data_IF_010401564415
#
_entry.id   IF_010401564415
#
_cell.length_a   1.000
_cell.length_b   1.000
_cell.length_c   1.000
_cell.angle_alpha   90.00
_cell.angle_beta   90.00
_cell.angle_gamma   90.00
#
_symmetry.space_group_name_H-M   'P 1'
#
loop_
_entity.id
_entity.type
_entity.pdbx_description
1 polymer ?
#
# COMPACT_ATOMS: atom_id res chain seq x y z
N UNK A 1 6.20 12.41 6.68
CA UNK A 1 7.25 11.81 7.06
C UNK A 1 7.13 10.42 6.68
N UNK A 2 6.56 9.40 6.55
CA UNK A 2 7.31 8.08 5.96
C UNK A 2 7.69 8.43 4.60
N UNK A 3 6.75 9.27 3.75
CA UNK A 3 6.72 9.35 2.33
C UNK A 3 8.04 9.87 1.52
N UNK A 4 8.81 11.13 2.70
CA UNK A 4 10.48 11.36 2.45
C UNK A 4 10.92 10.69 2.37
N UNK A 5 10.87 9.75 3.68
CA UNK A 5 12.00 8.63 3.74
C UNK A 5 11.42 7.43 2.65
N UNK A 6 10.45 7.50 2.37
CA UNK A 6 10.54 6.17 1.10
C UNK A 6 10.89 7.09 -0.47
N UNK A 7 10.77 7.89 -0.29
CA UNK A 7 11.25 8.71 -1.93
C UNK A 7 12.39 9.00 -1.69
N UNK A 8 13.45 9.31 -0.62
CA UNK A 8 14.72 9.34 -0.71
C UNK A 8 15.45 7.87 -1.21
N UNK A 9 14.33 7.13 -0.54
CA UNK A 9 15.24 5.24 -0.84
C UNK A 9 15.03 5.07 -1.84
N UNK A 10 13.91 5.48 -2.59
CA UNK A 10 13.34 5.33 -4.52
C UNK A 10 14.43 5.50 -5.30
N UNK A 11 14.92 7.26 -4.82
CA UNK A 11 16.62 7.98 -5.59
C UNK A 11 17.61 7.20 -5.45
N UNK A 12 17.91 6.73 -3.91
CA UNK A 12 18.67 5.42 -3.93
C UNK A 12 19.11 3.90 -4.24
N UNK A 13 17.79 4.10 -4.68
CA UNK A 13 17.67 2.35 -5.32
C UNK A 13 18.19 2.26 -6.67
N UNK A 14 19.39 1.44 -6.14
CA UNK A 14 20.52 1.15 -7.21
C UNK A 14 20.01 -0.18 -8.52
N UNK A 15 19.12 -1.04 -8.04
CA UNK A 15 18.90 -2.49 -8.71
C UNK A 15 17.53 -2.15 -8.85
N UNK A 16 16.84 -3.44 -9.42
CA UNK A 16 15.70 -3.95 -9.57
C UNK A 16 15.14 -4.85 -7.93
N UNK A 17 15.79 -5.21 -7.42
CA UNK A 17 15.98 -6.22 -6.09
C UNK A 17 15.97 -4.73 -4.95
N UNK A 18 16.48 -3.99 -5.26
CA UNK A 18 15.95 -2.72 -4.05
C UNK A 18 15.11 -2.46 -3.85
N UNK A 19 14.25 -1.47 -5.06
CA UNK A 19 12.87 -1.44 -5.81
C UNK A 19 12.00 -2.47 -5.54
N UNK A 20 11.66 -3.61 -4.98
CA UNK A 20 10.91 -4.77 -4.79
C UNK A 20 11.18 -4.79 -3.11
N UNK A 21 12.27 -4.98 -2.80
CA UNK A 21 12.41 -4.77 -1.41
C UNK A 21 11.49 -3.90 -0.82
N UNK A 22 11.96 -2.79 -1.37
CA UNK A 22 11.80 -1.14 -0.75
C UNK A 22 9.68 -1.40 -0.65
N UNK A 23 9.14 -1.77 -1.87
CA UNK A 23 8.00 -1.47 -2.32
C UNK A 23 6.87 -2.51 -0.93
N UNK A 24 7.58 -3.72 -0.96
CA UNK A 24 7.59 -4.90 -0.07
C UNK A 24 7.40 -4.18 1.28
N UNK A 25 8.34 -3.41 1.70
CA UNK A 25 8.78 -3.35 3.34
C UNK A 25 7.71 -1.93 3.68
N UNK A 26 7.49 -0.89 2.43
CA UNK A 26 6.33 -0.08 3.02
C UNK A 26 5.06 -0.81 2.57
N UNK A 27 4.31 -1.42 1.90
CA UNK A 27 3.07 -2.14 2.06
C UNK A 27 2.81 -2.75 3.34
N UNK A 28 3.85 -3.31 3.52
CA UNK A 28 3.62 -4.21 4.80
C UNK A 28 3.26 -3.15 6.22
N UNK A 29 4.14 -2.36 6.09
CA UNK A 29 4.11 -1.21 7.07
C UNK A 29 3.32 -0.77 7.03
N UNK A 30 2.53 -0.12 5.58
CA UNK A 30 0.88 0.35 5.38
C UNK A 30 0.33 -0.64 6.07
N UNK A 31 0.10 -2.09 6.16
CA UNK A 31 -0.71 -2.67 6.65
C UNK A 31 -0.75 -2.80 8.45
N UNK A 32 0.20 -2.90 8.76
CA UNK A 32 0.50 -2.97 9.78
C UNK A 32 0.04 -1.72 10.76
N UNK A 33 0.13 -0.64 10.08
CA UNK A 33 0.09 0.78 10.89
C UNK A 33 -1.60 0.65 10.90
N UNK A 34 -2.14 0.38 9.79
CA UNK A 34 -3.34 0.44 9.85
C UNK A 34 -4.27 -0.17 10.53
N UNK A 35 -3.76 -1.73 10.89
CA UNK A 35 -3.84 -2.52 11.59
C UNK A 35 -4.45 -2.15 13.22
N UNK A 36 -3.35 -1.19 13.53
CA UNK A 36 -2.77 -0.90 15.09
C UNK A 36 -3.28 0.54 15.26
N UNK A 37 -3.56 1.21 14.16
CA UNK A 37 -3.43 2.75 14.57
C UNK A 37 -5.82 2.99 14.07
N UNK A 38 -6.07 2.80 15.63
CA UNK A 38 -7.73 3.08 15.59
C UNK A 38 -8.03 4.39 14.77
N UNK A 39 -7.56 5.99 15.42
CA UNK A 39 -7.46 6.92 15.18
C UNK A 39 -7.55 7.14 13.29
N UNK A 40 -6.46 6.48 12.56
CA UNK A 40 -6.23 6.32 11.43
C UNK A 40 -7.81 5.52 10.57
N UNK A 41 -7.69 4.39 11.09
CA UNK A 41 -8.84 3.69 10.45
C UNK A 41 -10.33 4.53 11.05
N UNK A 42 -10.37 5.34 11.98
CA UNK A 42 -11.51 6.32 11.48
C UNK A 42 -11.54 7.16 10.77
N UNK A 43 -10.71 8.04 10.51
CA UNK A 43 -9.92 8.73 9.43
C UNK A 43 -10.26 8.37 8.44
N UNK A 44 -9.85 7.51 8.01
CA UNK A 44 -10.05 6.32 6.42
C UNK A 44 -11.39 5.94 6.26
N UNK A 45 -12.42 5.80 7.37
CA UNK A 45 -13.74 5.41 7.54
C UNK A 45 -14.73 6.26 6.86
N UNK A 46 -14.40 7.79 7.61
CA UNK A 46 -15.02 9.00 7.31
C UNK A 46 -14.48 9.56 6.02
N UNK A 47 -13.60 9.33 5.41
CA UNK A 47 -13.21 9.82 4.27
C UNK A 47 -13.80 9.16 3.18
N UNK A 48 -13.85 7.91 3.10
CA UNK A 48 -14.61 7.04 2.43
C UNK A 48 -16.08 7.25 2.72
N UNK A 49 -16.55 7.83 3.54
CA UNK A 49 -18.35 8.11 3.47
C UNK A 49 -18.65 9.46 2.86
N UNK A 50 -17.42 10.05 2.68
CA UNK A 50 -17.68 11.41 1.29
C UNK A 50 -17.66 12.43 2.16
N UNK A 51 -16.79 12.52 3.65
CA UNK A 51 -16.88 13.45 4.81
C UNK A 51 -15.84 14.35 4.45
N UNK A 52 -16.11 15.89 3.67
CA UNK A 52 -15.07 16.48 2.93
C UNK A 52 -14.37 17.45 4.00
N UNK A 53 -14.72 17.05 5.42
CA UNK A 53 -13.68 17.74 6.25
C UNK A 53 -12.49 17.84 6.40
N UNK A 54 -11.67 16.42 5.61
CA UNK A 54 -10.94 16.44 5.18
C UNK A 54 -10.11 16.20 3.94
N UNK A 55 -10.44 17.22 3.04
CA UNK A 55 -10.23 16.86 1.65
C UNK A 55 -9.31 17.47 1.61
N UNK A 56 -8.62 18.28 2.24
CA UNK A 56 -7.28 19.22 2.08
C UNK A 56 -5.76 18.39 2.68
N UNK A 57 -6.20 17.24 3.16
CA UNK A 57 -5.65 15.72 4.06
C UNK A 57 -5.25 14.99 2.71
N UNK A 58 -6.77 14.56 2.41
CA UNK A 58 -6.42 13.69 1.30
C UNK A 58 -5.76 14.31 -0.25
N UNK A 59 -5.90 15.80 -0.53
CA UNK A 59 -5.57 16.25 -1.51
C UNK A 59 -3.83 16.07 -1.53
N UNK A 60 -3.50 16.54 -0.20
CA UNK A 60 -1.84 17.05 -0.12
C UNK A 60 -1.46 15.14 -0.29
N UNK A 61 -2.07 14.01 0.64
CA UNK A 61 -1.93 13.24 0.60
C UNK A 61 -1.14 12.39 -1.06
N UNK A 62 -2.79 12.76 -1.60
CA UNK A 62 -2.27 12.22 -3.22
C UNK A 62 -1.69 13.15 -4.03
N UNK A 63 -1.17 14.28 -3.66
CA UNK A 63 0.26 15.43 -4.25
C UNK A 63 1.57 14.24 -3.87
N UNK A 64 1.15 13.89 -3.10
CA UNK A 64 2.53 12.88 -2.19
C UNK A 64 2.83 12.01 -3.03
N UNK A 65 1.82 11.20 -3.09
CA UNK A 65 1.75 9.98 -3.63
C UNK A 65 1.95 9.82 -5.10
N UNK A 66 1.40 10.77 -5.93
CA UNK A 66 2.23 10.98 -7.07
C UNK A 66 3.52 11.51 -7.66
N UNK A 67 3.77 12.17 -6.76
CA UNK A 67 4.93 12.65 -7.03
C UNK A 67 6.10 11.29 -6.46
N UNK A 68 5.82 10.74 -5.66
CA UNK A 68 6.49 9.01 -5.34
C UNK A 68 6.38 7.83 -6.40
N UNK A 69 5.33 8.39 -7.05
CA UNK A 69 4.97 7.38 -8.54
C UNK A 69 6.00 7.85 -9.83
N UNK A 70 5.75 8.96 -9.94
CA UNK A 70 6.90 9.74 -10.79
C UNK A 70 7.76 9.17 -10.56
N UNK A 71 8.68 9.21 -9.24
CA UNK A 71 10.21 8.69 -8.97
C UNK A 71 10.33 7.21 -9.51
N UNK A 72 9.26 6.57 -8.85
CA UNK A 72 9.36 5.18 -9.59
C UNK A 72 9.32 4.85 -10.68
N UNK A 73 8.17 5.56 -11.67
CA UNK A 73 8.04 5.63 -13.11
C UNK A 73 9.40 5.90 -13.53
N UNK A 74 10.35 7.02 -13.27
CA UNK A 74 11.69 7.11 -13.84
C UNK A 74 12.18 5.85 -13.48
N UNK A 75 12.39 5.26 -12.64
CA UNK A 75 13.34 3.73 -12.23
C UNK A 75 12.93 2.85 -13.36
N UNK A 76 11.33 2.67 -13.05
CA UNK A 76 11.33 1.46 -13.80
C UNK A 76 10.78 1.33 -15.59
N UNK A 77 10.99 2.76 -16.22
CA UNK A 77 10.71 2.92 -17.29
C UNK A 77 9.22 3.03 -17.80
N UNK A 78 8.78 2.17 -19.24
CA UNK A 78 7.25 2.26 -19.45
C UNK A 78 6.16 1.41 -19.00
N UNK A 79 7.11 0.17 -18.22
CA UNK A 79 6.32 -0.92 -17.78
C UNK A 79 5.54 -0.15 -16.28
N UNK A 80 6.26 0.90 -16.03
CA UNK A 80 5.77 1.57 -14.52
C UNK A 80 4.30 1.57 -14.58
N UNK A 81 3.18 1.36 -15.95
CA UNK A 81 2.04 1.58 -15.82
C UNK A 81 1.26 0.52 -15.23
N UNK A 82 1.77 -0.31 -15.00
CA UNK A 82 0.98 -1.94 -14.47
C UNK A 82 1.37 -1.93 -12.99
N UNK A 83 2.81 -1.14 -12.81
CA UNK A 83 2.97 -1.27 -11.43
C UNK A 83 2.34 0.17 -10.39
N UNK A 84 2.00 0.78 -11.02
CA UNK A 84 1.18 1.96 -10.43
C UNK A 84 -0.36 1.33 -10.32
N UNK A 85 -0.75 0.65 -11.30
CA UNK A 85 -2.24 0.41 -10.54
C UNK A 85 -2.21 -0.48 -10.33
N UNK A 86 -1.10 -1.68 -10.02
CA UNK A 86 -1.02 -2.78 -9.09
C UNK A 86 -0.85 -2.55 -7.66
N UNK A 87 -0.31 -1.26 -7.40
CA UNK A 87 0.16 -0.48 -6.18
C UNK A 87 -1.18 -0.22 -5.61
N UNK A 88 -1.58 0.46 -6.53
CA UNK A 88 -2.94 1.14 -6.51
C UNK A 88 -4.19 0.31 -5.79
N UNK A 89 -3.90 -1.04 -6.32
CA UNK A 89 -4.87 -2.06 -6.01
C UNK A 89 -4.68 -2.62 -4.45
N UNK A 90 -3.56 -2.60 -4.68
CA UNK A 90 -2.91 -3.04 -3.17
C UNK A 90 -3.13 -2.13 -1.91
N UNK A 91 -3.09 -0.95 -2.06
CA UNK A 91 -3.72 0.09 -1.29
C UNK A 91 -5.18 0.37 -0.96
N UNK A 92 -5.92 -0.07 -2.12
CA UNK A 92 -7.10 0.19 -1.88
C UNK A 92 -7.37 -1.18 -1.14
N UNK A 93 -6.89 -2.94 -1.18
CA UNK A 93 -7.27 -4.17 -0.97
C UNK A 93 -7.01 -4.19 0.87
N UNK A 94 -5.81 -3.02 1.20
CA UNK A 94 -5.22 -3.47 2.74
C UNK A 94 -6.65 -2.47 3.18
N UNK A 95 -6.77 -1.02 2.84
CA UNK A 95 -7.51 -0.34 3.57
C UNK A 95 -9.06 -1.01 3.64
N UNK A 96 -9.62 -1.72 2.68
CA UNK A 96 -10.36 -2.40 2.62
C UNK A 96 -10.48 -3.52 3.56
N UNK A 97 -9.52 -4.54 3.76
CA UNK A 97 -9.66 -5.30 4.46
C UNK A 97 -10.04 -5.06 5.98
N UNK A 98 -8.91 -4.21 5.88
CA UNK A 98 -8.88 -3.84 7.37
C UNK A 98 -10.07 -2.91 8.19
N UNK A 99 -10.76 -2.18 7.28
CA UNK A 99 -11.62 -1.68 7.46
C UNK A 99 -13.30 -2.69 7.52
N UNK A 100 -12.97 -3.22 7.04
CA UNK A 100 -14.12 -4.23 6.83
C UNK A 100 -14.24 -5.44 8.05
N UNK A 101 -13.23 -5.84 8.00
CA UNK A 101 -12.79 -6.24 9.12
C UNK A 101 -13.19 -6.46 10.76
N UNK A 102 -13.16 -5.04 10.79
CA UNK A 102 -13.84 -3.87 12.02
C UNK A 102 -15.19 -4.53 12.29
N UNK A 103 -15.83 -4.57 11.21
CA UNK A 103 -17.35 -4.61 11.28
C UNK A 103 -17.61 -6.33 11.24
N UNK A 104 -17.14 -7.11 10.08
CA UNK A 104 -17.59 -8.27 9.85
C UNK A 104 -15.98 -8.90 10.11
N UNK A 105 -15.93 -10.27 11.15
CA UNK A 105 -14.88 -10.83 11.02
C UNK A 105 -14.39 -11.80 10.13
N UNK A 106 -15.46 -12.36 9.61
CA UNK A 106 -15.17 -13.22 8.53
C UNK A 106 -15.60 -12.32 7.16
N UNK A 107 -14.25 -12.79 6.09
CA UNK A 107 -14.60 -11.78 4.78
C UNK A 107 -13.72 -13.21 3.89
N UNK A 108 -14.59 -13.12 3.15
CA UNK A 108 -14.42 -14.50 1.74
C UNK A 108 -14.22 -15.08 2.43
N UNK A 109 -14.90 -15.93 3.34
CA UNK A 109 -14.31 -17.35 3.97
C UNK A 109 -13.45 -17.54 5.00
N UNK A 110 -12.86 -16.39 5.09
CA UNK A 110 -11.83 -16.04 5.49
C UNK A 110 -11.44 -15.17 7.23
N UNK A 111 -11.27 -16.20 8.67
CA UNK A 111 -11.65 -15.46 9.83
C UNK A 111 -10.39 -14.40 9.80
N UNK A 112 -10.71 -12.90 10.14
CA UNK A 112 -9.18 -12.07 10.53
C UNK A 112 -9.61 -11.64 11.88
N UNK A 113 -10.33 -12.67 12.66
CA UNK A 113 -10.05 -12.33 14.19
C UNK A 113 -8.64 -13.39 14.22
N UNK A 114 -8.13 -14.19 13.52
CA UNK A 114 -7.09 -15.48 13.83
C UNK A 114 -5.75 -14.37 12.86
N UNK A 115 -5.09 -14.62 14.05
CA UNK A 115 -3.75 -14.01 13.79
C UNK A 115 -2.72 -14.11 12.52
N UNK A 116 -3.32 -16.28 12.59
CA UNK A 116 -2.89 -16.55 10.67
C UNK A 116 -3.30 -16.33 9.79
N UNK A 117 -4.51 -15.57 9.73
CA UNK A 117 -4.94 -15.12 8.87
C UNK A 117 -4.48 -13.56 8.32
N UNK A 118 -4.06 -13.00 9.00
CA UNK A 118 -2.90 -11.56 8.59
C UNK A 118 -1.74 -11.66 8.12
N UNK A 119 -1.09 -12.64 8.83
CA UNK A 119 0.10 -13.83 8.74
C UNK A 119 0.16 -14.18 7.11
N UNK A 120 -0.79 -15.11 6.80
CA UNK A 120 -1.20 -15.40 5.45
C UNK A 120 -1.30 -14.03 4.03
N UNK A 121 -1.77 -12.69 4.63
CA UNK A 121 -2.13 -11.79 4.32
C UNK A 121 -0.93 -11.25 3.61
N UNK A 122 0.06 -11.31 4.73
CA UNK A 122 1.45 -10.39 4.83
C UNK A 122 2.08 -11.21 3.59
N UNK A 123 1.98 -12.47 3.57
CA UNK A 123 3.24 -13.44 2.80
C UNK A 123 2.46 -13.05 1.41
N UNK A 124 1.07 -13.20 1.06
CA UNK A 124 0.59 -13.03 -0.04
C UNK A 124 0.95 -11.81 -0.95
N UNK A 125 0.82 -10.67 0.23
CA UNK A 125 1.80 -9.27 -0.49
C UNK A 125 2.74 -8.91 -1.30
N UNK A 126 3.83 -9.60 -0.23
CA UNK A 126 5.02 -10.26 -0.45
C UNK A 126 5.75 -11.12 -1.73
N UNK A 127 5.07 -11.79 -1.97
CA UNK A 127 5.03 -12.90 -2.56
C UNK A 127 4.42 -12.34 -4.22
N UNK A 128 3.55 -11.37 -4.06
CA UNK A 128 2.48 -10.79 -5.30
C UNK A 128 3.49 -9.70 -5.99
N UNK A 129 3.68 -9.05 -4.87
CA UNK A 129 4.72 -7.85 -5.54
C UNK A 129 6.00 -8.44 -6.07
N UNK A 130 6.60 -9.27 -5.04
CA UNK A 130 7.90 -9.80 -6.27
C UNK A 130 7.75 -10.50 -7.59
N UNK A 131 6.62 -10.83 -7.53
CA UNK A 131 5.89 -11.73 -9.04
C UNK A 131 5.94 -10.58 -10.09
N UNK A 132 5.02 -10.25 -9.54
CA UNK A 132 4.84 -8.59 -10.50
C UNK A 132 6.02 -8.05 -10.75
N UNK A 133 6.91 -7.50 -10.49
CA UNK A 133 8.19 -6.85 -10.52
C UNK A 133 9.11 -7.36 -11.54
N UNK A 134 8.85 -9.02 -11.32
CA UNK A 134 10.03 -9.94 -11.81
C UNK A 134 9.24 -10.40 -13.18
N UNK A 135 8.03 -10.17 -12.98
CA UNK A 135 7.33 -10.21 -14.82
C UNK A 135 8.08 -9.14 -15.73
N UNK A 136 7.78 -8.26 -14.93
CA UNK A 136 7.85 -6.40 -15.59
C UNK A 136 9.53 -6.48 -16.14
N UNK A 137 10.54 -6.57 -15.14
CA UNK A 137 11.55 -6.40 -15.30
C UNK A 137 12.56 -7.23 -16.26
N UNK A 138 11.77 -8.59 -16.38
CA UNK A 138 12.52 -9.55 -17.61
C UNK A 138 12.24 -8.32 -18.99
#
# INVERSE_FOLDING_TARGET
>A
LAYQAYSERVTKAESSEDIIKLTQTVLLKQLNFLRTNKLMQELLAWELSGNSTFRSIQDERERNGFKLQEELEKKLGKESKDVRMFITILIASINYIVLATRQYRIFNGIDFSNPEAWELCKQTIYKYIRALFENILK
#
